data_IF_357355545495
#
_entry.id   IF_357355545495
#
_cell.length_a   1.000
_cell.length_b   1.000
_cell.length_c   1.000
_cell.angle_alpha   90.00
_cell.angle_beta   90.00
_cell.angle_gamma   90.00
#
_symmetry.space_group_name_H-M   'P 1'
#
loop_
_entity.id
_entity.type
_entity.pdbx_description
1 polymer ?
#
# COMPACT_ATOMS: atom_id res chain seq x y z
N UNK A 1 11.47 4.77 9.00
CA UNK A 1 10.93 5.22 8.25
C UNK A 1 9.51 5.25 8.04
N UNK A 2 8.23 5.78 7.85
CA UNK A 2 6.72 5.47 7.51
C UNK A 2 6.46 4.66 6.43
N UNK A 3 6.00 4.09 5.81
CA UNK A 3 5.45 3.26 4.66
C UNK A 3 3.96 2.98 4.71
N UNK A 4 3.32 3.88 3.76
CA UNK A 4 1.98 3.79 3.66
C UNK A 4 1.54 2.44 2.39
N UNK A 5 0.70 1.87 3.07
CA UNK A 5 -0.27 0.61 2.30
C UNK A 5 -1.32 0.97 2.16
N UNK A 6 -1.46 1.12 0.51
CA UNK A 6 -2.67 1.33 -0.04
C UNK A 6 -3.55 0.15 -0.55
N UNK A 7 -5.11 -0.17 -0.45
CA UNK A 7 -5.84 -1.27 -0.71
C UNK A 7 -5.11 -2.39 -1.34
N UNK A 8 -4.56 -1.66 -2.90
CA UNK A 8 -4.63 -2.76 -4.06
C UNK A 8 -3.12 -3.04 -3.61
N UNK A 9 -2.52 -2.63 -3.26
CA UNK A 9 -0.84 -2.75 -2.14
C UNK A 9 -0.82 -3.74 -1.89
N UNK A 10 -1.81 -4.00 -0.74
CA UNK A 10 -1.71 -5.03 0.17
C UNK A 10 -2.51 -6.23 -0.40
N UNK A 11 -3.34 -6.19 -1.46
CA UNK A 11 -3.53 -7.34 -2.11
C UNK A 11 -2.77 -7.97 -3.24
N UNK A 12 -1.43 -7.69 -3.12
CA UNK A 12 -0.12 -7.96 -4.08
C UNK A 12 -0.49 -9.58 -3.72
N UNK A 13 -0.05 -9.78 -2.64
CA UNK A 13 0.93 -11.49 -2.02
C UNK A 13 -0.72 -12.25 -2.46
N UNK A 14 -2.04 -11.99 -2.61
CA UNK A 14 -3.02 -12.89 -2.76
C UNK A 14 -3.49 -13.04 -4.19
N UNK A 15 -3.18 -11.57 -4.89
CA UNK A 15 -2.91 -11.99 -6.45
C UNK A 15 -2.45 -12.28 -7.20
N UNK A 16 -0.75 -12.40 -6.93
CA UNK A 16 0.24 -11.88 -7.71
C UNK A 16 1.24 -13.15 -6.76
N UNK A 17 0.99 -13.57 -5.99
CA UNK A 17 1.77 -14.43 -4.74
C UNK A 17 3.44 -13.78 -4.79
N UNK A 18 3.45 -12.59 -4.40
CA UNK A 18 4.70 -12.01 -4.17
C UNK A 18 4.90 -11.63 -2.70
N UNK A 19 5.64 -12.26 -2.22
CA UNK A 19 6.20 -11.81 -0.81
C UNK A 19 6.54 -10.00 -0.78
N UNK A 20 5.60 -9.36 -0.42
CA UNK A 20 5.80 -7.82 -0.28
C UNK A 20 6.61 -7.27 0.81
N UNK A 21 6.46 -8.37 2.12
CA UNK A 21 7.35 -8.12 2.99
C UNK A 21 9.21 -8.06 2.82
N UNK A 22 8.95 -8.88 2.31
CA UNK A 22 10.08 -9.42 2.06
C UNK A 22 11.26 -8.62 1.03
N UNK A 23 10.10 -8.01 -0.03
CA UNK A 23 10.23 -7.32 -1.38
C UNK A 23 10.79 -5.58 -0.90
N UNK A 24 9.94 -5.42 0.25
CA UNK A 24 9.98 -4.17 1.26
C UNK A 24 11.18 -4.26 1.61
N UNK A 25 11.50 -5.10 2.91
CA UNK A 25 12.37 -5.17 3.03
C UNK A 25 14.12 -5.14 2.42
N UNK A 26 14.23 -5.68 0.95
CA UNK A 26 14.86 -5.77 0.27
C UNK A 26 14.94 -4.33 -0.28
N UNK A 27 13.79 -3.65 -0.35
CA UNK A 27 13.79 -2.16 -1.05
C UNK A 27 14.13 -0.82 -0.16
N UNK A 28 14.20 -1.43 1.15
CA UNK A 28 14.12 0.13 2.03
C UNK A 28 15.52 -0.21 2.25
N UNK A 29 15.91 -1.22 2.62
CA UNK A 29 17.71 -1.62 3.29
C UNK A 29 17.75 -1.31 4.81
N UNK A 30 16.12 -0.45 5.77
CA UNK A 30 16.12 -0.09 6.70
C UNK A 30 14.80 -0.35 7.15
N UNK A 31 14.88 -0.23 8.87
CA UNK A 31 13.15 0.07 9.59
C UNK A 31 12.71 0.28 8.62
N UNK A 32 11.23 0.46 8.66
CA UNK A 32 10.56 0.75 8.52
C UNK A 32 9.18 0.55 9.38
N UNK A 33 7.95 1.63 9.38
CA UNK A 33 6.83 1.72 9.99
C UNK A 33 5.89 1.48 8.99
N UNK A 34 4.44 0.38 8.60
CA UNK A 34 3.59 0.07 7.86
C UNK A 34 2.60 0.99 8.66
N UNK A 35 2.07 2.28 7.82
CA UNK A 35 0.68 3.09 8.40
C UNK A 35 0.08 2.74 6.96
N UNK A 36 -1.42 2.11 7.83
CA UNK A 36 -2.38 1.78 7.25
C UNK A 36 -3.51 2.46 7.35
N UNK A 37 -4.01 3.46 6.48
CA UNK A 37 -5.03 4.37 6.70
C UNK A 37 -6.18 3.83 6.96
N UNK A 38 -7.27 4.56 7.75
CA UNK A 38 -8.42 3.55 8.19
C UNK A 38 -9.44 3.42 7.09
N UNK A 39 -9.49 4.15 5.63
CA UNK A 39 -10.16 3.68 4.43
C UNK A 39 -9.38 2.71 3.62
N UNK A 40 -8.47 2.85 3.88
CA UNK A 40 -8.08 1.23 3.08
C UNK A 40 -8.31 -0.11 4.07
N UNK A 41 -8.07 -0.34 5.68
CA UNK A 41 -9.04 -1.17 6.05
C UNK A 41 -10.34 -1.19 5.92
N UNK A 42 -11.04 -0.37 5.45
CA UNK A 42 -13.12 -0.74 5.59
C UNK A 42 -12.92 -1.10 3.80
N UNK A 43 -12.58 -0.68 3.02
CA UNK A 43 -11.92 -1.06 1.76
C UNK A 43 -11.85 -2.26 1.36
N UNK A 44 -10.58 -2.84 1.66
CA UNK A 44 -10.39 -4.36 2.07
C UNK A 44 -11.45 -4.97 2.94
N UNK A 45 -12.05 -4.79 3.75
CA UNK A 45 -13.12 -5.31 4.20
C UNK A 45 -14.26 -5.75 3.83
N UNK A 46 -14.84 -4.57 2.70
CA UNK A 46 -15.55 -4.26 1.40
C UNK A 46 -15.32 -5.46 0.44
N UNK A 47 -13.92 -5.12 0.36
CA UNK A 47 -13.51 -6.48 -0.90
C UNK A 47 -13.17 -7.69 -0.36
N UNK A 48 -13.17 -7.95 1.07
CA UNK A 48 -13.01 -9.86 1.62
C UNK A 48 -14.74 -10.10 1.40
N UNK A 49 -15.25 -9.16 2.05
CA UNK A 49 -17.16 -10.00 1.52
C UNK A 49 -17.52 -9.68 0.37
N UNK A 50 -17.41 -8.72 -0.61
CA UNK A 50 -18.71 -8.29 -1.79
C UNK A 50 -17.44 -8.69 -3.22
N UNK A 51 -16.25 -8.55 -3.23
CA UNK A 51 -15.31 -9.21 -4.08
C UNK A 51 -15.66 -10.23 -5.35
N UNK A 52 -15.06 -10.25 -6.19
CA UNK A 52 -15.08 -11.51 -6.86
C UNK A 52 -14.16 -12.79 -6.29
N UNK A 53 -14.56 -14.14 -6.35
CA UNK A 53 -13.83 -14.64 -5.41
C UNK A 53 -11.89 -14.75 -4.86
N UNK A 54 -11.40 -14.55 -6.24
CA UNK A 54 -9.87 -14.20 -6.39
C UNK A 54 -9.50 -12.55 -5.45
N UNK A 55 -10.17 -11.57 -5.69
CA UNK A 55 -10.10 -10.64 -4.80
C UNK A 55 -10.52 -10.59 -3.48
N UNK A 56 -11.61 -11.22 -3.22
CA UNK A 56 -11.98 -11.81 -1.98
C UNK A 56 -10.57 -12.69 -0.86
N UNK A 57 -10.05 -13.20 -1.88
CA UNK A 57 -9.11 -13.78 -1.22
C UNK A 57 -8.22 -13.16 -0.75
N UNK A 58 -7.59 -12.37 -1.94
CA UNK A 58 -6.75 -11.43 -2.04
C UNK A 58 -6.96 -10.29 -0.47
N UNK A 59 -8.06 -10.30 -0.22
CA UNK A 59 -8.52 -8.88 0.29
C UNK A 59 -8.26 -9.77 1.67
N UNK A 60 -8.83 -10.48 2.35
CA UNK A 60 -8.36 -11.23 3.37
C UNK A 60 -6.73 -11.82 3.73
N UNK A 61 -5.92 -11.97 2.70
CA UNK A 61 -4.44 -11.93 3.02
C UNK A 61 -4.08 -10.11 3.03
N UNK A 62 -4.40 -9.43 2.46
CA UNK A 62 -3.96 -7.63 2.71
C UNK A 62 -4.56 -7.67 4.37
N UNK A 63 -5.43 -8.01 5.11
CA UNK A 63 -6.23 -7.79 6.25
C UNK A 63 -5.00 -8.38 7.03
N UNK A 64 -4.66 -9.60 6.95
CA UNK A 64 -3.53 -9.97 7.56
C UNK A 64 -2.42 -9.69 7.50
N UNK A 65 -1.79 -8.57 6.36
CA UNK A 65 -0.80 -8.00 6.24
C UNK A 65 -0.84 -6.70 7.28
N UNK A 66 -2.02 -5.86 6.86
CA UNK A 66 -2.56 -4.83 7.34
C UNK A 66 -2.54 -4.70 9.10
N UNK A 67 -2.47 -5.71 9.51
CA UNK A 67 -2.15 -5.91 10.74
C UNK A 67 -0.64 -5.51 11.41
N UNK A 68 0.09 -5.82 10.37
CA UNK A 68 1.78 -5.98 11.15
C UNK A 68 1.92 -3.99 11.26
N UNK A 69 0.72 -3.22 10.62
CA UNK A 69 1.00 -2.13 10.47
C UNK A 69 0.29 -1.09 11.40
N UNK A 70 0.56 0.12 11.69
CA UNK A 70 -0.26 1.22 12.35
C UNK A 70 -1.51 1.52 11.61
N UNK A 71 -2.16 1.38 12.70
CA UNK A 71 -4.00 2.13 11.76
C UNK A 71 -3.90 3.51 12.23
N UNK A 72 -4.05 4.44 11.36
CA UNK A 72 -3.73 6.14 10.97
C UNK A 72 -5.43 6.09 10.95
N UNK A 73 -5.85 6.94 12.18
CA UNK A 73 -7.21 6.92 11.65
C UNK A 73 -7.31 8.55 10.93
N UNK A 74 -8.05 8.73 9.68
CA UNK A 74 -8.43 9.67 8.87
C UNK A 74 -10.04 10.10 8.54
N UNK A 75 -9.93 11.07 8.13
CA UNK A 75 -11.47 11.42 7.58
C UNK A 75 -11.26 11.10 5.86
N UNK A 76 -12.10 10.88 5.12
CA UNK A 76 -11.96 11.18 3.38
C UNK A 76 -11.80 9.54 2.64
N UNK A 77 -11.73 10.10 1.30
CA UNK A 77 -11.56 8.71 0.64
C UNK A 77 -10.06 8.60 0.67
N UNK A 78 -9.98 7.08 0.45
CA UNK A 78 -8.41 6.55 0.34
C UNK A 78 -7.46 7.13 -0.19
N UNK A 79 -7.47 7.50 -1.26
CA UNK A 79 -6.65 8.29 -2.14
C UNK A 79 -6.06 9.63 -1.29
N UNK A 80 -6.99 10.65 -1.16
CA UNK A 80 -7.18 11.70 -0.49
C UNK A 80 -6.51 11.81 0.62
N UNK A 81 -6.82 10.85 1.46
CA UNK A 81 -5.89 10.38 3.06
C UNK A 81 -4.54 10.28 2.92
N UNK A 82 -4.05 9.11 2.07
CA UNK A 82 -3.04 9.01 1.49
C UNK A 82 -2.02 10.14 0.85
N UNK A 83 -2.47 10.93 -0.08
CA UNK A 83 -1.94 12.07 -0.33
C UNK A 83 -1.39 13.09 0.60
N UNK A 84 -2.77 13.15 1.56
CA UNK A 84 -2.77 14.00 2.50
C UNK A 84 -0.91 13.40 3.67
N UNK A 85 -1.63 12.21 3.50
CA UNK A 85 -0.52 11.96 4.52
C UNK A 85 0.60 11.86 4.08
N UNK A 86 0.88 11.52 3.37
CA UNK A 86 2.11 11.70 2.24
C UNK A 86 3.08 12.83 2.49
N UNK A 87 1.98 13.79 1.86
CA UNK A 87 3.01 15.20 2.09
C UNK A 87 3.31 15.74 3.14
N UNK A 88 2.28 15.38 4.30
CA UNK A 88 3.22 15.58 5.96
C UNK A 88 4.37 15.15 6.69
N UNK A 89 4.86 14.44 5.67
CA UNK A 89 5.97 13.77 6.42
C UNK A 89 6.73 12.72 5.33
N UNK A 90 8.19 12.53 6.04
CA UNK A 90 9.19 11.77 5.09
C UNK A 90 8.72 10.73 4.72
N UNK A 91 8.09 10.18 4.14
CA UNK A 91 7.27 8.44 3.54
C UNK A 91 7.26 8.23 2.33
N UNK A 92 7.44 6.80 2.07
CA UNK A 92 6.78 6.43 0.79
C UNK A 92 5.64 5.76 0.97
N UNK A 93 5.10 5.54 -0.14
CA UNK A 93 3.32 4.72 -0.84
C UNK A 93 3.94 3.56 -1.43
N UNK A 94 3.04 2.90 -1.42
CA UNK A 94 3.27 1.18 -1.66
C UNK A 94 1.85 1.47 -2.45
N UNK A 95 1.39 2.00 -3.91
CA UNK A 95 -0.10 1.55 -4.27
C UNK A 95 0.55 1.06 -5.98
N UNK A 96 -0.22 0.02 -6.46
CA UNK A 96 -0.45 -0.32 -7.88
C UNK A 96 -0.97 0.40 -8.87
N UNK A 97 -1.74 1.78 -8.30
CA UNK A 97 -2.58 2.65 -9.27
C UNK A 97 -1.31 3.37 -10.08
N UNK A 98 -1.89 3.65 -10.90
CA UNK A 98 -0.61 4.64 -12.18
C UNK A 98 -1.23 5.57 -11.76
N UNK A 99 -2.52 6.42 -11.67
CA UNK A 99 -2.49 7.96 -11.36
C UNK A 99 -2.32 8.48 -10.16
N UNK A 100 -2.64 7.80 -9.22
CA UNK A 100 -2.07 8.38 -8.14
C UNK A 100 -0.41 7.60 -7.48
N UNK A 101 -0.28 6.92 -8.13
CA UNK A 101 1.49 7.20 -8.28
C UNK A 101 2.12 8.56 -9.04
N UNK A 102 1.30 8.73 -10.33
CA UNK A 102 1.95 9.77 -10.70
C UNK A 102 1.32 10.99 -10.16
N UNK A 103 0.95 11.09 -9.57
CA UNK A 103 0.53 12.22 -8.88
C UNK A 103 1.11 12.55 -7.51
N UNK A 104 1.95 11.30 -6.75
CA UNK A 104 2.36 11.39 -5.45
C UNK A 104 3.71 11.72 -6.44
N UNK A 105 4.47 10.92 -7.40
CA UNK A 105 5.63 11.54 -7.65
C UNK A 105 6.02 13.04 -7.98
N UNK A 106 4.58 13.45 -8.71
CA UNK A 106 5.05 14.69 -9.22
C UNK A 106 5.24 15.42 -7.96
N UNK A 107 4.55 15.17 -6.85
CA UNK A 107 4.70 15.93 -5.19
C UNK A 107 5.78 15.35 -4.72
N UNK A 108 6.50 14.60 -5.10
CA UNK A 108 8.25 14.33 -4.71
C UNK A 108 8.10 12.80 -3.79
N UNK A 109 6.85 12.35 -3.67
CA UNK A 109 6.48 11.31 -2.70
C UNK A 109 7.35 9.92 -3.32
N UNK A 110 8.05 9.60 -2.59
CA UNK A 110 8.33 8.33 -3.08
C UNK A 110 7.01 6.91 -2.95
N UNK A 111 7.03 6.67 -4.38
CA UNK A 111 6.25 5.28 -4.29
C UNK A 111 7.46 3.98 -5.11
N UNK A 112 6.58 2.63 -4.06
CA UNK A 112 6.71 1.16 -4.68
C UNK A 112 5.40 0.53 -4.93
N UNK A 113 5.73 0.00 -6.13
CA UNK A 113 4.77 -0.68 -6.76
C UNK A 113 5.47 -1.78 -7.56
N UNK A 114 4.44 -2.60 -8.00
CA UNK A 114 4.27 -3.89 -8.30
C UNK A 114 4.63 -3.66 -9.90
N UNK A 115 5.74 -4.45 -9.78
CA UNK A 115 6.75 -4.55 -11.65
C UNK A 115 6.65 -5.71 -11.87
N UNK A 116 6.26 -5.72 -13.48
CA UNK A 116 5.51 -7.39 -14.21
C UNK A 116 5.13 -8.16 -13.44
N UNK A 117 4.14 -7.89 -12.26
CA UNK A 117 3.90 -8.61 -11.24
C UNK A 117 4.42 -9.50 -10.93
N UNK A 118 5.36 -9.61 -10.73
CA UNK A 118 6.56 -10.74 -10.16
C UNK A 118 7.27 -9.90 -9.00
N UNK A 119 7.96 -8.71 -9.05
CA UNK A 119 8.46 -8.10 -8.04
C UNK A 119 7.88 -6.37 -7.86
N UNK A 120 8.44 -6.11 -6.44
CA UNK A 120 8.13 -4.61 -6.02
C UNK A 120 9.36 -3.94 -6.89
N UNK A 121 8.85 -2.89 -7.40
CA UNK A 121 10.03 -1.60 -7.45
C UNK A 121 9.74 -0.43 -7.03
N UNK A 122 11.03 0.57 -6.61
CA UNK A 122 10.82 2.03 -6.60
C UNK A 122 10.74 3.20 -7.39
N UNK A 123 9.86 4.10 -7.22
CA UNK A 123 9.84 5.28 -8.29
C UNK A 123 10.30 6.37 -7.12
N UNK A 124 11.54 7.48 -7.87
CA UNK A 124 11.94 8.04 -6.59
C UNK A 124 12.84 8.03 -5.60
N UNK A 125 13.12 8.44 -4.60
CA UNK A 125 14.39 8.89 -3.88
C UNK A 125 13.50 8.24 -2.25
N UNK A 126 13.86 7.35 -1.97
CA UNK A 126 13.48 7.15 -0.59
C UNK A 126 14.39 7.25 0.58
#
# INVERSE_FOLDING_TARGET
>A
MRFIADTSFLMIPGLYGVDVVGELDRLLERPYELAIPSPVLQELRRISEQGKPKERTAAKIGLILAKRGKVIKVKGAADGAILNLALKGRCGVGTTDAALRKELRHRGVPVIYLRQKSHLAIDGWI
#
